data_IF_336534882513
#
_entry.id   IF_336534882513
#
_cell.length_a   1.000
_cell.length_b   1.000
_cell.length_c   1.000
_cell.angle_alpha   90.00
_cell.angle_beta   90.00
_cell.angle_gamma   90.00
#
_symmetry.space_group_name_H-M   'P 1'
#
loop_
_entity.id
_entity.type
_entity.pdbx_description
1 polymer ?
#
# COMPACT_ATOMS: atom_id res chain seq x y z
N UNK A 1 19.36 -0.79 -16.87
CA UNK A 1 20.36 -1.57 -15.91
C UNK A 1 20.82 0.06 -15.37
N UNK A 2 21.91 0.34 -15.02
CA UNK A 2 22.68 1.59 -14.69
C UNK A 2 21.75 2.94 -14.98
N UNK A 3 21.45 3.25 -16.42
CA UNK A 3 20.83 4.52 -16.41
C UNK A 3 19.17 4.51 -16.16
N UNK A 4 18.63 3.81 -15.89
CA UNK A 4 17.61 3.26 -15.01
C UNK A 4 17.69 4.19 -13.28
N UNK A 5 19.04 3.20 -12.86
CA UNK A 5 19.38 3.81 -11.53
C UNK A 5 20.00 5.13 -11.43
N UNK A 6 20.68 5.59 -12.32
CA UNK A 6 21.01 6.76 -12.32
C UNK A 6 19.54 7.90 -12.35
N UNK A 7 18.74 7.92 -13.07
CA UNK A 7 17.63 8.15 -13.18
C UNK A 7 16.85 8.19 -11.53
N UNK A 8 16.88 7.37 -11.31
CA UNK A 8 16.44 7.09 -10.35
C UNK A 8 16.58 7.78 -8.66
N UNK A 9 18.33 7.90 -8.78
CA UNK A 9 18.99 8.72 -7.86
C UNK A 9 18.69 10.01 -7.96
N UNK A 10 18.60 10.68 -9.48
CA UNK A 10 18.03 11.91 -9.70
C UNK A 10 16.74 12.30 -9.18
N UNK A 11 15.63 11.79 -9.82
CA UNK A 11 13.74 12.25 -9.44
C UNK A 11 13.83 11.69 -8.20
N UNK A 12 14.65 10.62 -7.56
CA UNK A 12 13.77 10.24 -6.34
C UNK A 12 15.45 9.73 -5.39
N UNK A 13 15.77 10.61 -4.95
CA UNK A 13 17.35 10.43 -3.99
C UNK A 13 17.08 9.53 -2.92
N UNK A 14 15.99 9.96 -2.33
CA UNK A 14 15.55 9.45 -0.39
C UNK A 14 15.00 7.65 -1.12
N UNK A 15 14.29 7.04 -2.27
CA UNK A 15 14.49 5.92 -2.69
C UNK A 15 15.58 5.19 -3.10
N UNK A 16 16.62 5.88 -3.70
CA UNK A 16 17.91 5.31 -4.28
C UNK A 16 18.42 5.14 -3.12
N UNK A 17 18.56 6.11 -2.06
CA UNK A 17 19.14 6.11 -0.89
C UNK A 17 18.50 4.55 0.25
N UNK A 18 17.56 4.69 0.28
CA UNK A 18 16.53 3.32 0.58
C UNK A 18 17.29 2.12 0.15
N UNK A 19 17.15 1.92 -0.71
CA UNK A 19 17.56 1.01 -2.03
C UNK A 19 18.97 0.20 -1.76
N UNK A 20 19.79 1.22 -1.73
CA UNK A 20 20.93 1.13 -1.51
C UNK A 20 21.33 0.52 0.12
N UNK A 21 20.75 0.88 1.19
CA UNK A 21 21.22 0.50 2.67
C UNK A 21 20.25 -1.28 2.70
N UNK A 22 19.18 -1.67 1.95
CA UNK A 22 18.13 -2.24 1.95
C UNK A 22 19.20 -3.70 1.72
N UNK A 23 19.87 -4.23 2.46
CA UNK A 23 20.77 -5.93 1.81
C UNK A 23 20.41 -6.85 1.40
N UNK A 24 18.67 -6.80 1.65
CA UNK A 24 18.07 -7.90 1.47
C UNK A 24 17.29 -7.89 -0.01
N UNK A 25 17.56 -7.10 -0.51
CA UNK A 25 17.10 -6.89 -2.06
C UNK A 25 15.70 -6.53 -1.65
N UNK A 26 15.16 -6.89 -0.65
CA UNK A 26 13.49 -7.02 -0.85
C UNK A 26 12.58 -6.45 -1.53
N UNK A 27 12.61 -4.74 -1.07
CA UNK A 27 12.26 -3.44 -1.30
C UNK A 27 12.38 -3.01 -3.12
N UNK A 28 13.98 -3.25 -3.34
CA UNK A 28 14.45 -3.46 -5.07
C UNK A 28 12.92 -4.60 -5.83
N UNK A 29 13.35 -6.09 -5.53
CA UNK A 29 12.49 -6.78 -5.93
C UNK A 29 10.89 -6.04 -6.15
N UNK A 30 9.94 -5.64 -4.87
CA UNK A 30 8.85 -5.11 -5.30
C UNK A 30 8.71 -3.88 -6.07
N UNK A 31 9.88 -2.96 -6.19
CA UNK A 31 9.93 -1.67 -6.89
C UNK A 31 9.73 -2.51 -8.31
N UNK A 32 10.46 -3.15 -9.11
CA UNK A 32 11.14 -3.65 -9.82
C UNK A 32 9.23 -4.68 -10.54
N UNK A 33 8.97 -5.45 -9.29
CA UNK A 33 7.80 -5.96 -10.17
C UNK A 33 6.13 -5.33 -10.16
N UNK A 34 6.65 -3.74 -8.96
CA UNK A 34 5.38 -3.04 -9.91
C UNK A 34 5.69 -2.29 -10.86
N UNK A 35 6.77 -2.00 -11.47
CA UNK A 35 6.76 -1.09 -12.24
C UNK A 35 7.03 -1.96 -13.90
N UNK A 36 6.81 -3.30 -13.79
CA UNK A 36 7.11 -4.79 -14.79
C UNK A 36 5.22 -4.61 -15.15
N UNK A 37 4.79 -4.57 -14.27
CA UNK A 37 3.15 -5.03 -14.33
C UNK A 37 2.53 -3.01 -14.64
N UNK A 38 3.53 -2.14 -14.35
CA UNK A 38 3.06 -0.95 -15.15
C UNK A 38 3.62 -0.93 -16.89
N UNK A 39 4.81 -1.33 -17.29
CA UNK A 39 5.19 -1.69 -18.47
C UNK A 39 3.86 -2.61 -19.22
N UNK A 40 3.15 -3.47 -18.30
CA UNK A 40 2.49 -4.35 -18.86
C UNK A 40 1.07 -3.51 -19.13
N UNK A 41 1.08 -3.00 -18.53
CA UNK A 41 -0.75 -1.85 -18.60
C UNK A 41 -0.48 -1.13 -19.64
N UNK A 42 0.75 -0.28 -19.89
CA UNK A 42 1.13 0.42 -20.67
C UNK A 42 0.61 -0.23 -21.75
N UNK A 43 1.55 -1.52 -22.30
CA UNK A 43 1.49 -1.85 -23.41
C UNK A 43 -0.02 -2.19 -23.99
N UNK A 44 -0.87 -2.66 -22.87
CA UNK A 44 -2.10 -3.52 -23.49
C UNK A 44 -3.07 -2.31 -23.39
N UNK A 45 -2.76 -0.78 -23.58
CA UNK A 45 -3.61 0.22 -23.23
C UNK A 45 -4.12 0.60 -22.04
N UNK A 46 -4.03 -0.24 -21.17
CA UNK A 46 -4.97 -0.56 -19.79
C UNK A 46 -4.65 0.73 -19.21
N UNK A 47 -5.34 1.70 -18.00
CA UNK A 47 -4.84 2.55 -17.61
C UNK A 47 -3.83 2.37 -16.48
N UNK A 48 -2.88 3.29 -16.23
CA UNK A 48 -1.66 3.96 -14.88
C UNK A 48 -2.03 5.09 -14.04
N UNK A 49 -2.47 4.14 -12.65
CA UNK A 49 -2.77 5.25 -11.38
C UNK A 49 -1.85 5.88 -11.18
N UNK A 50 -1.25 7.33 -11.39
CA UNK A 50 -0.05 7.91 -11.00
C UNK A 50 0.29 7.93 -9.62
N UNK A 51 -0.82 8.03 -9.14
CA UNK A 51 -1.06 7.70 -7.50
C UNK A 51 -0.27 6.66 -6.91
N UNK A 52 -0.60 5.32 -7.48
CA UNK A 52 -0.13 3.95 -7.37
C UNK A 52 1.41 4.06 -7.98
N UNK A 53 1.45 4.74 -9.09
CA UNK A 53 2.91 4.46 -9.08
C UNK A 53 3.95 5.25 -8.08
N UNK A 54 3.37 6.46 -7.70
CA UNK A 54 4.20 7.23 -6.75
C UNK A 54 4.65 6.51 -5.22
N UNK A 55 3.47 5.55 -5.10
CA UNK A 55 3.35 4.97 -4.12
C UNK A 55 4.13 3.93 -3.86
N UNK A 56 4.57 3.05 -4.98
CA UNK A 56 5.61 1.99 -5.31
C UNK A 56 6.43 2.65 -5.27
N UNK A 57 7.38 3.87 -6.25
CA UNK A 57 8.54 4.44 -6.39
C UNK A 57 8.99 5.02 -4.70
N UNK A 58 8.21 5.48 -4.18
CA UNK A 58 8.54 6.64 -2.51
C UNK A 58 8.25 5.04 -1.63
N UNK A 59 7.65 4.41 -1.60
CA UNK A 59 7.68 3.36 -0.89
C UNK A 59 9.09 2.48 0.02
N UNK A 60 10.04 2.75 -0.42
CA UNK A 60 11.28 2.60 0.15
C UNK A 60 11.44 3.95 1.06
N UNK A 61 11.40 4.80 0.77
CA UNK A 61 11.89 6.36 1.89
C UNK A 61 10.56 6.29 2.76
N UNK A 62 9.38 5.78 2.15
CA UNK A 62 8.47 5.86 3.22
C UNK A 62 9.13 5.19 4.36
N UNK A 63 9.17 3.54 4.17
CA UNK A 63 9.73 2.74 5.21
C UNK A 63 11.03 3.08 6.09
N UNK A 64 11.85 3.79 5.40
CA UNK A 64 13.11 4.26 5.87
C UNK A 64 13.07 5.39 6.88
N UNK A 65 11.76 6.38 6.46
CA UNK A 65 11.69 7.25 7.45
C UNK A 65 10.67 7.36 8.73
N UNK A 66 9.80 5.82 8.46
CA UNK A 66 8.97 5.18 9.37
C UNK A 66 9.83 4.40 10.13
N UNK A 67 11.22 3.64 9.56
CA UNK A 67 11.58 2.86 11.16
C UNK A 67 12.80 4.24 12.13
N UNK A 68 12.85 5.19 10.94
CA UNK A 68 13.42 6.31 12.03
C UNK A 68 12.99 6.78 13.11
N UNK A 69 11.29 7.35 12.57
CA UNK A 69 10.58 7.37 13.69
C UNK A 69 10.13 7.06 15.11
N UNK A 70 10.30 5.26 13.93
CA UNK A 70 9.54 4.10 15.16
C UNK A 70 11.08 4.10 16.47
N UNK A 71 12.24 4.23 15.35
CA UNK A 71 13.37 4.23 16.76
C UNK A 71 13.44 5.48 17.04
N UNK A 72 13.60 6.52 17.32
CA UNK A 72 13.05 7.61 18.34
C UNK A 72 11.93 7.36 19.16
N UNK A 73 10.90 6.51 19.64
CA UNK A 73 9.85 6.53 20.17
C UNK A 73 8.52 6.70 19.83
N UNK A 74 8.39 7.25 18.47
CA UNK A 74 7.25 8.12 17.84
C UNK A 74 5.92 6.42 17.85
N UNK A 75 4.65 7.35 18.71
CA UNK A 75 3.90 5.74 18.37
C UNK A 75 3.54 5.80 16.84
N UNK A 76 2.81 4.35 16.46
CA UNK A 76 2.88 3.82 15.76
C UNK A 76 2.19 4.90 14.75
N UNK A 77 0.73 4.96 14.90
CA UNK A 77 -0.19 5.86 13.65
C UNK A 77 0.61 7.28 13.84
N UNK A 78 1.17 7.86 14.43
CA UNK A 78 1.58 9.16 14.45
C UNK A 78 2.99 8.80 13.81
N UNK A 79 3.77 8.04 13.67
CA UNK A 79 5.23 7.46 13.12
C UNK A 79 4.91 7.52 11.21
N UNK A 80 3.85 6.68 11.10
CA UNK A 80 3.11 6.45 9.83
C UNK A 80 2.39 8.27 9.40
N UNK A 81 1.77 8.55 10.22
CA UNK A 81 1.47 9.91 9.57
C UNK A 81 2.52 11.01 9.08
N UNK A 82 3.73 11.00 10.27
CA UNK A 82 4.39 11.87 9.87
C UNK A 82 5.41 11.36 8.67
N UNK A 83 6.29 10.03 8.62
CA UNK A 83 6.57 9.36 7.57
C UNK A 83 6.17 9.87 6.45
N UNK A 84 5.12 9.61 6.04
CA UNK A 84 4.13 9.72 5.32
C UNK A 84 4.37 11.27 4.32
N UNK A 85 3.70 12.55 5.06
CA UNK A 85 4.24 13.85 5.12
C UNK A 85 5.97 14.14 5.08
N UNK A 86 6.41 13.64 5.56
CA UNK A 86 7.72 13.95 5.35
C UNK A 86 8.24 13.70 3.62
N UNK A 87 7.86 12.48 3.40
CA UNK A 87 8.72 11.69 2.17
C UNK A 87 7.72 12.87 1.25
N UNK A 88 6.39 12.86 1.08
CA UNK A 88 5.37 13.62 0.07
C UNK A 88 6.36 15.52 -0.05
N UNK A 89 6.81 15.65 1.51
CA UNK A 89 7.37 17.03 0.77
C UNK A 89 8.56 16.89 0.61
N UNK A 90 9.23 16.36 0.65
CA UNK A 90 10.75 16.14 0.81
C UNK A 90 11.03 15.53 -0.87
N UNK A 91 10.12 15.25 -1.96
CA UNK A 91 9.92 14.24 -3.00
C UNK A 91 9.42 16.08 -3.46
N UNK A 92 8.65 17.22 -3.57
CA UNK A 92 8.22 18.44 -3.95
C UNK A 92 9.56 18.71 -4.65
N UNK A 93 10.86 18.60 -3.54
CA UNK A 93 11.80 19.68 -3.82
C UNK A 93 11.89 19.08 -5.16
N UNK A 94 12.06 17.86 -5.97
CA UNK A 94 12.91 17.36 -6.93
C UNK A 94 11.89 16.97 -8.00
N UNK A 95 10.43 16.54 -7.61
CA UNK A 95 9.82 16.41 -8.78
C UNK A 95 8.01 16.79 -8.11
N UNK A 96 7.61 17.72 -8.88
CA UNK A 96 6.02 17.77 -8.42
C UNK A 96 5.16 16.93 -8.29
N UNK A 97 4.51 16.75 -7.33
CA UNK A 97 3.67 15.79 -6.91
C UNK A 97 2.66 16.49 -6.43
N UNK A 98 1.43 16.60 -7.69
CA UNK A 98 0.17 17.16 -7.49
C UNK A 98 -0.74 16.74 -6.00
N UNK A 99 -1.28 17.43 -5.39
CA UNK A 99 -2.22 17.14 -4.27
C UNK A 99 -3.12 15.73 -4.69
N UNK A 100 -3.49 16.27 -5.78
CA UNK A 100 -4.94 14.95 -6.40
C UNK A 100 -3.73 13.82 -6.30
N UNK A 101 -2.57 13.42 -6.00
CA UNK A 101 -1.80 11.83 -6.37
C UNK A 101 -1.32 11.89 -4.99
N UNK A 102 -0.69 12.62 -4.45
CA UNK A 102 -0.18 12.27 -3.03
C UNK A 102 -0.83 12.36 -1.96
N UNK A 103 -2.18 12.61 -2.31
CA UNK A 103 -3.40 11.63 -0.85
C UNK A 103 -3.58 10.79 -1.50
N UNK A 104 -4.02 10.26 -2.98
CA UNK A 104 -4.46 9.09 -2.64
C UNK A 104 -3.31 8.08 -2.40
N UNK A 105 -1.79 8.04 -2.33
CA UNK A 105 -1.02 7.38 -2.63
C UNK A 105 -0.20 7.67 -1.43
N UNK A 106 -0.87 8.51 -0.08
CA UNK A 106 -0.37 8.48 1.42
C UNK A 106 -1.69 7.62 1.96
N UNK A 107 -2.52 7.67 1.13
CA UNK A 107 -4.25 6.32 2.09
C UNK A 107 -3.81 5.38 1.54
N UNK A 108 -2.97 5.07 0.60
CA UNK A 108 -2.52 3.57 0.18
C UNK A 108 -1.24 3.18 1.24
N UNK A 109 -0.44 3.71 1.50
CA UNK A 109 0.29 3.83 2.41
C UNK A 109 -0.14 3.05 3.84
N UNK A 110 -1.14 4.30 4.12
CA UNK A 110 -1.67 3.88 5.85
C UNK A 110 -2.78 2.79 5.90
N UNK A 111 -3.14 2.46 4.54
CA UNK A 111 -4.04 1.39 4.43
C UNK A 111 -2.99 0.28 4.61
N UNK A 112 -2.37 -0.08 4.29
CA UNK A 112 -1.08 -1.44 4.85
C UNK A 112 -1.38 -1.79 5.90
N UNK A 113 -1.04 -1.38 7.24
CA UNK A 113 -1.42 -1.78 8.74
C UNK A 113 -2.67 -2.08 9.11
N UNK A 114 -3.46 -1.39 8.50
CA UNK A 114 -4.97 -2.53 8.17
C UNK A 114 -5.07 -3.88 8.02
N UNK A 115 -4.65 -4.28 6.93
CA UNK A 115 -4.47 -5.40 6.40
C UNK A 115 -4.02 -6.77 7.40
N UNK A 116 -3.31 -6.32 8.29
CA UNK A 116 -3.15 -7.27 9.61
C UNK A 116 -4.39 -7.59 10.89
N UNK A 117 -5.09 -6.70 10.47
CA UNK A 117 -6.33 -6.90 11.41
C UNK A 117 -7.25 -7.25 10.88
N UNK A 118 -7.95 -8.62 11.64
CA UNK A 118 -9.28 -9.58 10.65
C UNK A 118 -10.22 -9.15 12.07
N UNK A 119 -10.43 -7.87 12.82
CA UNK A 119 -12.00 -7.47 13.18
C UNK A 119 -12.33 -7.23 12.85
N UNK A 120 -13.68 -7.67 13.11
CA UNK A 120 -15.06 -7.77 12.09
C UNK A 120 -15.19 -6.24 11.34
N UNK A 121 -15.57 -5.32 12.32
CA UNK A 121 -16.06 -4.16 12.23
C UNK A 121 -14.40 -3.13 11.22
N UNK A 122 -13.62 -3.80 11.89
CA UNK A 122 -12.11 -3.22 10.58
C UNK A 122 -12.29 -3.71 9.27
N UNK A 123 -12.79 -5.46 8.94
CA UNK A 123 -12.53 -6.20 7.77
C UNK A 123 -13.73 -5.25 6.92
N UNK A 124 -14.73 -5.45 7.83
CA UNK A 124 -16.28 -4.83 7.03
C UNK A 124 -15.22 -3.03 6.57
N UNK A 125 -15.64 -2.09 7.39
CA UNK A 125 -14.75 -0.87 6.97
C UNK A 125 -13.70 -0.64 6.11
N UNK A 126 -12.84 -1.64 5.89
CA UNK A 126 -11.37 -1.47 5.09
C UNK A 126 -12.41 -2.16 3.74
N UNK A 127 -13.11 -3.64 3.73
CA UNK A 127 -13.49 -3.27 2.60
C UNK A 127 -14.45 -2.58 1.74
N UNK A 128 -14.87 -1.64 2.43
CA UNK A 128 -15.62 -0.40 1.84
C UNK A 128 -14.74 0.87 1.78
N UNK A 129 -13.73 0.91 2.10
CA UNK A 129 -12.92 2.09 1.67
C UNK A 129 -12.71 2.18 0.51
N UNK A 130 -13.08 3.73 -0.65
CA UNK A 130 -12.61 3.73 -1.77
C UNK A 130 -11.37 3.25 -2.33
N UNK A 131 -10.02 3.58 -1.23
CA UNK A 131 -8.71 3.06 -2.12
C UNK A 131 -8.55 1.44 -1.58
N UNK A 132 -9.50 0.58 -1.07
CA UNK A 132 -9.29 -0.83 -0.99
C UNK A 132 -8.60 -1.35 -1.77
N UNK A 133 -9.05 -1.22 -3.23
CA UNK A 133 -8.61 -2.19 -4.47
C UNK A 133 -6.96 -1.64 -4.52
N UNK A 134 -6.80 -0.71 -4.88
CA UNK A 134 -5.18 -0.13 -4.83
C UNK A 134 -4.36 -0.35 -3.76
N UNK A 135 -5.19 -0.33 -2.36
CA UNK A 135 -4.20 -0.95 -1.37
C UNK A 135 -3.85 -2.56 -1.25
N UNK A 136 -4.87 -2.87 -1.66
CA UNK A 136 -4.77 -4.24 -1.80
C UNK A 136 -3.90 -5.45 -2.83
N UNK A 137 -4.22 -4.12 -3.75
CA UNK A 137 -2.96 -4.45 -5.27
C UNK A 137 -1.60 -4.21 -4.64
N UNK A 138 -1.38 -2.95 -3.70
CA UNK A 138 -0.04 -2.81 -3.20
C UNK A 138 0.30 -3.98 -2.18
N UNK A 139 -0.40 -4.67 -1.24
CA UNK A 139 -0.14 -5.36 -0.71
C UNK A 139 0.69 -6.89 -1.32
N UNK A 140 0.13 -7.03 -2.42
CA UNK A 140 0.35 -8.00 -3.15
C UNK A 140 1.70 -8.08 -3.98
N UNK A 141 1.78 -6.50 -4.26
CA UNK A 141 3.50 -6.27 -4.67
C UNK A 141 4.16 -6.32 -3.08
N UNK A 142 3.65 -6.31 -1.71
CA UNK A 142 4.87 -6.46 -0.85
C UNK A 142 4.91 -7.90 -0.66
N UNK A 143 4.27 -8.84 -0.92
CA UNK A 143 3.96 -10.27 -1.10
C UNK A 143 5.70 -10.52 -2.01
N UNK A 144 5.43 -9.84 -3.21
CA UNK A 144 6.63 -10.23 -3.80
C UNK A 144 8.53 -9.71 -2.77
N UNK A 145 7.92 -8.99 -2.05
CA UNK A 145 9.24 -8.92 -1.26
C UNK A 145 9.55 -9.47 -0.18
N UNK A 146 8.12 -9.75 0.77
CA UNK A 146 8.89 -10.98 2.00
C UNK A 146 7.07 -11.49 1.99
N UNK A 147 7.54 -12.88 2.09
CA UNK A 147 6.34 -14.36 2.12
C UNK A 147 5.48 -14.14 3.26
N UNK A 148 6.13 -13.01 4.38
CA UNK A 148 5.17 -13.17 5.67
C UNK A 148 3.37 -12.54 5.22
N UNK A 149 3.80 -11.67 4.53
CA UNK A 149 2.14 -10.93 3.80
C UNK A 149 1.73 -12.43 2.95
N UNK A 150 1.69 -13.44 2.92
CA UNK A 150 1.02 -14.35 2.17
C UNK A 150 -0.55 -14.73 3.25
N UNK A 151 -0.36 -15.01 4.21
CA UNK A 151 -1.84 -15.27 5.02
C UNK A 151 -2.33 -14.31 4.69
N UNK A 152 -1.99 -12.62 5.08
CA UNK A 152 -2.99 -11.26 4.93
C UNK A 152 -3.33 -11.17 3.13
N UNK A 153 -2.75 -11.81 2.42
CA UNK A 153 -2.97 -11.75 0.73
C UNK A 153 -4.12 -12.51 0.76
N UNK A 154 -3.99 -13.90 0.97
CA UNK A 154 -4.98 -14.82 0.98
C UNK A 154 -6.44 -14.96 1.70
N UNK A 155 -6.16 -13.81 2.85
CA UNK A 155 -7.65 -13.51 4.00
C UNK A 155 -8.49 -12.51 2.80
N UNK A 156 -7.30 -11.49 2.21
CA UNK A 156 -8.12 -10.78 1.81
C UNK A 156 -8.71 -11.09 0.28
N UNK A 157 -7.79 -11.78 -0.12
CA UNK A 157 -8.85 -12.09 -1.60
C UNK A 157 -9.36 -13.13 -1.52
N UNK A 158 -10.32 -13.43 -0.13
CA UNK A 158 -11.25 -14.77 -0.30
C UNK A 158 -12.31 -13.95 0.20
N UNK A 159 -11.78 -12.51 1.06
CA UNK A 159 -13.05 -11.53 1.76
C UNK A 159 -13.60 -11.01 0.43
N UNK A 160 -13.05 -10.50 -0.45
CA UNK A 160 -13.56 -9.83 -1.57
C UNK A 160 -14.56 -10.85 -2.39
N UNK A 161 -14.33 -11.86 -2.51
CA UNK A 161 -15.31 -12.95 -3.70
C UNK A 161 -16.35 -13.17 -2.43
N UNK A 162 -16.66 -13.31 -1.19
CA UNK A 162 -17.42 -13.45 -0.50
C UNK A 162 -18.89 -12.74 0.08
N UNK A 163 -19.86 -13.18 -0.53
CA UNK A 163 -21.31 -12.15 -0.11
C UNK A 163 -20.81 -11.52 1.48
N UNK A 164 -21.62 -10.37 1.52
CA UNK A 164 -21.86 -9.96 2.75
C UNK A 164 -21.91 -11.08 4.00
N UNK A 165 -23.06 -11.62 3.37
CA UNK A 165 -24.02 -12.91 4.20
C UNK A 165 -22.55 -13.67 4.70
N UNK A 166 -21.88 -14.50 4.05
CA UNK A 166 -20.87 -15.11 4.30
C UNK A 166 -19.56 -14.60 4.90
N UNK A 167 -19.29 -13.50 4.54
CA UNK A 167 -18.19 -12.46 5.20
C UNK A 167 -18.49 -12.52 7.08
N UNK A 168 -19.87 -12.34 7.31
CA UNK A 168 -20.20 -11.50 8.22
C UNK A 168 -20.30 -13.43 9.39
N UNK A 169 -20.48 -14.48 8.28
CA UNK A 169 -20.69 -16.20 9.53
C UNK A 169 -19.30 -16.35 9.51
N UNK A 170 -18.24 -15.46 8.39
CA UNK A 170 -16.85 -16.37 8.51
C UNK A 170 -16.06 -15.69 9.47
N UNK A 171 -16.40 -14.17 10.25
CA UNK A 171 -16.50 -13.46 10.92
C UNK A 171 -16.57 -13.69 12.03
N UNK A 172 -17.58 -14.88 12.34
CA UNK A 172 -18.55 -14.71 13.51
C UNK A 172 -19.34 -14.34 13.74
N UNK A 173 -20.04 -13.08 12.70
CA UNK A 173 -21.41 -12.26 13.11
C UNK A 173 -22.79 -12.98 13.04
N UNK A 174 -23.75 -13.05 13.80
CA UNK A 174 -24.46 -13.27 13.39
C UNK A 174 -25.54 -12.41 12.31
N UNK A 175 -26.02 -13.19 11.77
CA UNK A 175 -26.85 -12.67 10.49
C UNK A 175 -27.90 -11.40 10.88
N UNK A 176 -27.69 -10.55 10.16
CA UNK A 176 -29.08 -9.54 10.66
C UNK A 176 -30.27 -10.19 10.92
N UNK A 177 -30.89 -10.27 11.96
CA UNK A 177 -32.41 -10.66 11.47
C UNK A 177 -32.78 -10.08 10.77
N UNK A 178 -33.70 -10.52 9.78
CA UNK A 178 -34.35 -9.88 8.27
C UNK A 178 -35.49 -9.66 9.59
N UNK A 179 -35.84 -7.95 9.08
CA UNK A 179 -37.11 -7.40 9.53
C UNK A 179 -37.87 -8.32 8.60
N UNK A 180 -38.97 -9.31 9.40
CA UNK A 180 -39.87 -9.68 9.02
C UNK A 180 -40.91 -8.12 9.46
N UNK A 181 -41.01 -7.29 7.93
CA UNK A 181 -42.09 -6.94 7.61
C UNK A 181 -43.25 -7.80 7.85
N UNK A 182 -44.20 -8.43 8.94
CA UNK A 182 -45.33 -8.37 8.74
C UNK A 182 -46.39 -7.33 8.28
N UNK A 183 -47.24 -7.69 7.32
CA UNK A 183 -48.23 -6.60 6.78
C UNK A 183 -49.42 -6.53 7.71
#
# INVERSE_FOLDING_TARGET
>A
GLERFGLLKVLFPETAAALASNRSGALRRMVLAGLSGTDQRVANDEPVSPAFLFALLLWPAYCRALMGLQAQGVHAEEAQRRAADRVTLHQLNTVALPRRFSLPMQEIWLLQTRFGNRQRKRVMRLLSHPRFRAAFDFLMLRLAASPEHAEDVAFWREAQTQSGEELAVALGVAPAADAIIDE
#
